data_IF_945621303797
#
_entry.id   IF_945621303797
#
_cell.length_a   1.000
_cell.length_b   1.000
_cell.length_c   1.000
_cell.angle_alpha   90.00
_cell.angle_beta   90.00
_cell.angle_gamma   90.00
#
_symmetry.space_group_name_H-M   'P 1'
#
loop_
_entity.id
_entity.type
_entity.pdbx_description
1 polymer ?
#
# COMPACT_ATOMS: atom_id res chain seq x y z
N UNK A 1 6.34 -21.53 -14.65
CA UNK A 1 5.61 -20.53 -13.20
C UNK A 1 6.69 -19.83 -12.36
N UNK A 2 6.65 -18.33 -13.16
CA UNK A 2 7.06 -17.50 -12.27
C UNK A 2 7.12 -17.17 -10.92
N UNK A 3 8.48 -17.29 -10.82
CA UNK A 3 8.91 -16.89 -9.58
C UNK A 3 8.06 -15.70 -8.91
N UNK A 4 8.36 -15.38 -7.20
CA UNK A 4 8.78 -13.93 -6.62
C UNK A 4 7.86 -13.10 -7.07
N UNK A 5 6.36 -13.39 -6.57
CA UNK A 5 6.23 -11.87 -6.01
C UNK A 5 4.92 -12.54 -4.62
N UNK A 6 5.72 -13.24 -3.90
CA UNK A 6 4.74 -13.89 -2.47
C UNK A 6 4.10 -12.49 -1.59
N UNK A 7 4.76 -11.70 -1.76
CA UNK A 7 4.05 -10.12 -0.85
C UNK A 7 3.09 -9.80 -1.96
N UNK A 8 2.96 -9.28 -3.04
CA UNK A 8 1.75 -9.15 -4.35
C UNK A 8 0.63 -10.22 -4.34
N UNK A 9 1.18 -10.96 -4.19
CA UNK A 9 0.00 -12.14 -4.16
C UNK A 9 -0.46 -12.29 -2.30
N UNK A 10 -0.17 -12.77 -1.54
CA UNK A 10 -0.64 -12.43 -0.10
C UNK A 10 -1.35 -10.71 -0.23
N UNK A 11 -1.05 -9.95 -0.58
CA UNK A 11 -1.93 -8.77 -0.54
C UNK A 11 -2.73 -9.14 -1.61
N UNK A 12 -3.05 -9.45 -2.27
CA UNK A 12 -3.94 -9.96 -3.32
C UNK A 12 -4.84 -10.64 -2.79
N UNK A 13 -4.58 -12.05 -2.34
CA UNK A 13 -5.43 -12.69 -1.93
C UNK A 13 -6.35 -12.25 -0.28
N UNK A 14 -5.49 -11.03 -0.02
CA UNK A 14 -6.48 -10.58 1.57
C UNK A 14 -6.92 -9.25 0.66
N UNK A 15 -7.04 -9.09 -0.14
CA UNK A 15 -7.87 -8.06 -0.85
C UNK A 15 -9.05 -8.70 -1.46
N UNK A 16 -8.82 -9.53 -2.04
CA UNK A 16 -10.12 -10.04 -2.74
C UNK A 16 -10.73 -10.80 -1.89
N UNK A 17 -10.64 -11.56 -0.89
CA UNK A 17 -11.55 -11.92 0.29
C UNK A 17 -12.25 -10.76 0.82
N UNK A 18 -11.14 -9.53 1.15
CA UNK A 18 -12.10 -8.36 1.61
C UNK A 18 -13.07 -7.86 0.83
N UNK A 19 -12.76 -7.86 -0.40
CA UNK A 19 -13.83 -8.10 -1.57
C UNK A 19 -15.35 -8.72 -1.62
N UNK A 20 -15.19 -9.36 -1.29
CA UNK A 20 -15.99 -10.99 -0.58
C UNK A 20 -16.84 -10.54 -0.22
N UNK A 21 -15.93 -10.22 1.34
CA UNK A 21 -17.16 -9.62 2.02
C UNK A 21 -17.19 -8.53 2.16
N UNK A 22 -16.72 -7.41 1.89
CA UNK A 22 -17.44 -6.05 1.67
C UNK A 22 -17.62 -5.81 0.15
N UNK A 23 -18.28 -5.56 0.05
CA UNK A 23 -18.92 -4.85 -0.79
C UNK A 23 -19.02 -3.42 -1.20
N UNK A 24 -18.96 -3.04 -0.41
CA UNK A 24 -18.37 -1.29 -0.40
C UNK A 24 -16.90 -1.24 -0.87
N UNK A 25 -16.08 -2.33 -0.21
CA UNK A 25 -14.88 -2.23 -0.64
C UNK A 25 -14.29 -2.51 -1.87
N UNK A 26 -15.22 -4.10 -2.50
CA UNK A 26 -15.23 -4.19 -3.92
C UNK A 26 -15.57 -3.10 -5.23
N UNK A 27 -16.24 -2.27 -5.06
CA UNK A 27 -16.35 -0.88 -5.48
C UNK A 27 -15.34 -0.42 -5.75
N UNK A 28 -14.40 -0.52 -4.51
CA UNK A 28 -12.87 0.02 -4.97
C UNK A 28 -11.92 -0.09 -5.55
N UNK A 29 -12.09 -1.36 -4.92
CA UNK A 29 -10.67 -2.45 -5.61
C UNK A 29 -11.05 -2.83 -7.23
N UNK A 30 -12.46 -2.64 -7.68
CA UNK A 30 -12.64 -2.83 -9.08
C UNK A 30 -12.31 -1.76 -9.72
N UNK A 31 -11.94 -0.15 -9.13
CA UNK A 31 -11.70 0.85 -10.01
C UNK A 31 -10.08 0.25 -10.85
N UNK A 32 -10.59 0.77 -12.16
CA UNK A 32 -9.16 0.95 -12.91
C UNK A 32 -8.06 1.46 -12.57
N UNK A 33 -8.29 2.52 -11.92
CA UNK A 33 -6.94 3.66 -11.21
C UNK A 33 -6.24 3.19 -10.42
N UNK A 34 -6.41 1.86 -9.66
CA UNK A 34 -6.31 1.13 -8.33
C UNK A 34 -5.37 -0.37 -9.11
N UNK A 35 -3.93 -0.45 -8.41
CA UNK A 35 -3.10 -1.17 -8.86
C UNK A 35 -2.17 -2.05 -7.45
N UNK A 36 -2.09 -3.39 -7.70
CA UNK A 36 -1.89 -4.14 -6.66
C UNK A 36 -0.18 -3.94 -6.37
N UNK A 37 0.28 -3.71 -7.68
CA UNK A 37 1.57 -3.09 -7.56
C UNK A 37 2.27 -1.55 -6.66
N UNK A 38 0.75 -1.01 -6.99
CA UNK A 38 0.96 0.36 -6.55
C UNK A 38 0.66 0.79 -4.93
N UNK A 39 -0.11 -0.46 -4.63
CA UNK A 39 -0.82 -0.64 -3.51
C UNK A 39 0.80 -1.02 -2.14
N UNK A 40 1.75 -1.97 -3.28
CA UNK A 40 3.09 -2.60 -2.40
C UNK A 40 3.71 -2.13 -1.92
N UNK A 41 4.08 -0.65 -3.44
CA UNK A 41 5.24 0.27 -3.40
C UNK A 41 4.58 1.53 -2.00
N UNK A 42 3.29 1.84 -1.61
CA UNK A 42 2.53 2.56 -0.91
C UNK A 42 2.85 2.26 0.34
N UNK A 43 2.73 0.51 0.95
CA UNK A 43 3.11 0.02 2.06
C UNK A 43 4.48 -0.33 2.26
N UNK A 44 5.39 -0.18 1.42
CA UNK A 44 6.90 -0.09 1.37
C UNK A 44 7.20 1.02 1.69
N UNK A 45 6.48 2.26 1.18
CA UNK A 45 6.86 3.91 1.45
C UNK A 45 6.75 3.86 3.01
N UNK A 46 5.25 3.23 3.34
CA UNK A 46 4.78 3.48 4.57
C UNK A 46 5.88 3.28 5.69
N UNK A 47 6.09 1.59 5.65
CA UNK A 47 7.33 0.83 6.35
C UNK A 47 8.27 1.36 6.55
N UNK A 48 8.94 2.42 5.59
CA UNK A 48 10.31 2.91 5.29
C UNK A 48 10.33 4.57 5.77
N UNK A 49 9.18 4.77 5.78
CA UNK A 49 8.43 6.35 6.52
C UNK A 49 8.53 5.70 8.62
N UNK A 50 8.28 4.64 8.64
CA UNK A 50 8.24 3.99 9.92
C UNK A 50 9.53 3.58 10.45
N UNK A 51 10.59 3.32 9.53
CA UNK A 51 11.79 2.67 10.02
C UNK A 51 12.37 3.58 10.87
N UNK A 52 12.63 2.80 11.99
CA UNK A 52 13.54 3.53 13.23
C UNK A 52 15.25 2.61 12.90
N UNK A 53 16.28 3.07 12.47
CA UNK A 53 18.09 2.63 12.82
C UNK A 53 17.80 1.66 11.14
N UNK A 54 17.20 2.25 10.56
CA UNK A 54 17.68 1.24 9.00
C UNK A 54 16.72 0.29 8.83
N UNK A 55 15.78 -0.39 10.38
CA UNK A 55 14.96 -1.61 10.31
C UNK A 55 13.56 -0.89 10.20
N UNK A 56 12.71 -1.20 9.42
CA UNK A 56 11.21 -1.38 9.58
C UNK A 56 10.67 -2.87 10.23
N UNK A 57 9.87 -2.47 11.14
CA UNK A 57 8.95 -3.64 11.48
C UNK A 57 8.00 -3.21 11.98
N UNK A 58 7.42 -3.73 10.43
CA UNK A 58 5.68 -4.11 10.47
C UNK A 58 5.39 -5.09 10.45
N UNK A 59 4.09 -5.32 11.06
CA UNK A 59 3.29 -6.96 11.44
C UNK A 59 2.31 -7.23 10.09
N UNK A 60 2.45 -8.05 9.54
CA UNK A 60 1.32 -8.46 8.72
C UNK A 60 -0.08 -7.67 8.66
N UNK A 61 -0.71 -7.93 9.94
CA UNK A 61 -1.83 -7.23 9.50
C UNK A 61 -1.76 -5.22 10.01
N UNK A 62 -0.62 -4.64 10.37
CA UNK A 62 -0.37 -3.39 9.67
C UNK A 62 -0.36 -3.42 8.06
N UNK A 63 0.37 -4.92 7.66
CA UNK A 63 0.77 -4.25 6.02
C UNK A 63 -0.97 -4.34 5.55
N UNK A 64 -1.61 -5.41 5.55
CA UNK A 64 -3.16 -5.42 5.23
C UNK A 64 -3.92 -4.31 5.63
N UNK A 65 -3.90 -3.63 6.65
CA UNK A 65 -4.76 -2.56 6.99
C UNK A 65 -4.15 -1.67 6.04
N UNK A 66 -3.20 -1.19 5.72
CA UNK A 66 -2.72 0.07 4.63
C UNK A 66 -2.69 -0.63 3.37
N UNK A 67 -3.10 -1.68 3.16
CA UNK A 67 -3.33 -1.98 1.58
C UNK A 67 -4.80 -1.99 1.59
N UNK A 68 -5.28 -1.87 2.85
CA UNK A 68 -7.21 -2.03 2.51
C UNK A 68 -7.79 -0.45 2.03
N UNK A 69 -6.84 0.69 3.85
CA UNK A 69 -6.79 1.79 3.24
C UNK A 69 -6.28 2.38 2.00
N UNK A 70 -5.46 2.22 1.73
CA UNK A 70 -5.22 2.64 -0.15
C UNK A 70 -5.98 2.18 -1.18
N UNK A 71 -7.28 1.03 -0.90
CA UNK A 71 -7.94 1.29 -1.55
C UNK A 71 -9.67 1.98 -1.25
N UNK A 72 -9.73 2.02 0.08
CA UNK A 72 -10.70 3.05 0.70
C UNK A 72 -10.46 4.70 0.29
N UNK A 73 -9.97 4.99 0.78
CA UNK A 73 -9.48 6.35 0.88
C UNK A 73 -9.02 6.44 -0.74
N UNK A 74 -10.09 7.42 -1.46
CA UNK A 74 -9.93 8.24 -2.92
C UNK A 74 -8.87 9.17 -2.54
N UNK A 75 -8.59 9.83 -1.47
CA UNK A 75 -8.18 10.52 -1.83
C UNK A 75 -7.02 10.54 -0.53
N UNK A 76 -6.44 9.15 -0.99
CA UNK A 76 -4.55 8.84 -0.79
C UNK A 76 -4.07 9.51 -1.44
N UNK A 77 -3.70 11.30 -1.21
CA UNK A 77 -2.36 11.95 -1.90
C UNK A 77 -0.83 10.95 -1.81
N UNK A 78 -1.04 10.17 -2.87
CA UNK A 78 0.13 9.34 -3.02
C UNK A 78 1.23 10.65 -3.34
N UNK A 79 1.57 11.70 -2.67
CA UNK A 79 2.60 12.36 -2.92
C UNK A 79 3.46 11.61 -3.22
N UNK A 80 3.80 11.53 -4.88
CA UNK A 80 4.43 11.15 -6.25
C UNK A 80 5.82 12.04 -5.31
N UNK A 81 6.37 12.05 -4.94
CA UNK A 81 7.60 12.97 -4.70
C UNK A 81 8.23 13.41 -6.01
N UNK A 82 7.41 14.01 -6.69
CA UNK A 82 7.94 15.35 -6.92
C UNK A 82 9.09 15.81 -6.57
N UNK A 83 10.84 15.52 -6.76
CA UNK A 83 11.70 15.84 -6.31
C UNK A 83 11.25 17.97 -5.72
N UNK A 84 11.16 18.33 -5.22
CA UNK A 84 11.07 20.10 -5.00
C UNK A 84 11.86 19.81 -3.40
N UNK A 85 13.01 20.32 -3.70
CA UNK A 85 13.54 20.55 -2.44
C UNK A 85 13.41 21.67 -1.58
N UNK A 86 13.94 21.77 -0.70
CA UNK A 86 13.98 23.01 0.62
C UNK A 86 14.38 22.95 1.43
N UNK A 87 15.98 22.56 1.99
CA UNK A 87 17.26 23.55 2.23
C UNK A 87 16.57 23.95 3.68
N UNK A 88 17.55 22.99 4.71
CA UNK A 88 18.26 23.38 6.38
C UNK A 88 18.25 24.63 5.82
N UNK A 89 17.62 25.30 6.65
CA UNK A 89 18.52 26.43 7.05
C UNK A 89 18.65 26.73 8.64
N UNK A 90 20.50 26.68 8.70
CA UNK A 90 20.97 26.99 10.29
C UNK A 90 20.43 28.50 10.40
#
# INVERSE_FOLDING_TARGET
MSANNSFQDTIKAYLDKRAQEDSLFAVTYAKENKNIKDCCSYITDRAKKMQSDGCAVISDEEVFGCAVHYYDEDDIKVEKTSASKTEVKE
#
